data_IF_478800135538
#
_entry.id   IF_478800135538
#
_cell.length_a   1.000
_cell.length_b   1.000
_cell.length_c   1.000
_cell.angle_alpha   90.00
_cell.angle_beta   90.00
_cell.angle_gamma   90.00
#
_symmetry.space_group_name_H-M   'P 1'
#
loop_
_entity.id
_entity.type
_entity.pdbx_description
1 polymer ?
#
# COMPACT_ATOMS: atom_id res chain seq x y z
N UNK A 1 2.77 16.68 1.65
CA UNK A 1 3.54 15.68 1.84
C UNK A 1 4.55 15.28 1.14
N UNK A 2 5.05 15.00 0.08
CA UNK A 2 6.57 14.76 -0.91
C UNK A 2 7.99 15.16 0.50
N UNK A 3 7.72 16.61 0.52
CA UNK A 3 8.36 17.67 1.39
C UNK A 3 8.62 17.18 2.56
N UNK A 4 8.04 16.47 3.64
CA UNK A 4 8.01 16.04 4.32
C UNK A 4 8.38 14.62 4.59
N UNK A 5 8.38 13.70 3.68
CA UNK A 5 8.72 12.09 3.16
C UNK A 5 10.15 12.42 2.74
N UNK A 6 11.00 13.48 2.42
CA UNK A 6 12.28 13.89 1.93
C UNK A 6 12.83 14.02 2.93
N UNK A 7 12.29 14.86 3.93
CA UNK A 7 12.78 15.32 5.23
C UNK A 7 12.75 14.08 6.33
N UNK A 8 12.21 13.12 6.17
CA UNK A 8 12.32 12.27 6.96
C UNK A 8 10.84 11.16 7.75
N UNK A 9 9.78 11.99 7.50
CA UNK A 9 8.62 11.68 8.12
C UNK A 9 8.74 10.30 7.97
N UNK A 10 7.60 9.71 9.05
CA UNK A 10 7.51 8.58 9.20
C UNK A 10 6.21 7.93 8.86
N UNK A 11 6.54 7.36 7.66
CA UNK A 11 5.19 6.52 6.58
C UNK A 11 4.63 5.28 7.09
N UNK A 12 5.50 4.78 8.18
CA UNK A 12 4.63 3.70 9.70
C UNK A 12 4.64 4.35 10.63
N UNK A 13 4.29 5.36 10.74
CA UNK A 13 3.62 5.51 12.09
C UNK A 13 2.06 5.19 12.09
N UNK A 14 1.94 4.91 13.70
CA UNK A 14 0.82 4.18 13.95
C UNK A 14 0.27 5.11 14.68
N UNK A 15 -0.85 5.83 14.32
CA UNK A 15 -1.54 6.82 15.44
C UNK A 15 -2.01 6.01 17.00
N UNK A 16 -1.82 6.45 17.81
CA UNK A 16 -2.13 6.07 19.25
C UNK A 16 -3.66 6.82 19.73
N UNK A 17 -4.52 7.37 19.26
CA UNK A 17 -5.91 7.03 19.43
C UNK A 17 -7.08 6.50 18.89
N UNK A 18 -6.18 6.64 17.34
CA UNK A 18 -7.50 5.68 16.39
C UNK A 18 -6.36 4.75 16.14
N UNK A 19 -6.09 3.08 16.67
CA UNK A 19 -5.00 2.42 16.26
C UNK A 19 -6.10 1.73 15.55
N UNK A 20 -4.80 1.06 14.23
CA UNK A 20 -5.18 0.44 13.00
C UNK A 20 -4.09 -0.36 12.71
N UNK A 21 -4.06 -1.52 12.37
CA UNK A 21 -3.54 -2.64 11.78
C UNK A 21 -2.21 -2.78 10.64
N UNK A 22 -2.78 -1.47 9.94
CA UNK A 22 -2.01 -0.89 9.04
C UNK A 22 -1.13 0.71 9.57
N UNK A 23 -0.25 1.32 8.98
CA UNK A 23 0.16 2.48 9.31
C UNK A 23 -0.61 3.45 9.04
N UNK A 24 -0.78 4.34 10.10
CA UNK A 24 -2.44 4.97 9.85
C UNK A 24 -2.28 6.42 8.75
N UNK A 25 -1.54 6.67 8.24
CA UNK A 25 -1.36 7.52 6.88
C UNK A 25 -2.12 7.25 5.64
N UNK A 26 -1.97 5.54 5.57
CA UNK A 26 -2.81 5.27 4.01
C UNK A 26 -4.77 5.43 4.38
N UNK A 27 -5.00 6.22 5.66
CA UNK A 27 -6.57 6.36 5.81
C UNK A 27 -6.85 8.13 4.59
N UNK A 28 -5.70 8.66 4.79
CA UNK A 28 -5.48 10.27 3.86
C UNK A 28 -5.52 9.72 2.36
N UNK A 29 -5.24 8.49 2.22
CA UNK A 29 -4.44 8.61 0.24
C UNK A 29 -5.62 7.52 0.05
N UNK A 30 -6.19 7.02 0.39
CA UNK A 30 -7.40 6.00 -0.12
C UNK A 30 -8.29 6.45 -1.39
N UNK A 31 -8.38 7.82 -1.59
CA UNK A 31 -8.64 8.42 -2.65
C UNK A 31 -7.75 9.17 -3.44
N UNK A 32 -7.04 9.31 -3.66
CA UNK A 32 -5.39 10.01 -4.21
C UNK A 32 -4.47 9.00 -4.67
N UNK A 33 -4.43 7.97 -5.79
CA UNK A 33 -3.34 7.43 -5.94
C UNK A 33 -1.90 7.89 -6.10
N UNK A 34 -2.17 8.93 -6.62
CA UNK A 34 -0.34 9.75 -6.47
C UNK A 34 -0.18 9.82 -4.82
N UNK A 35 -1.09 10.01 -4.35
CA UNK A 35 -0.41 10.47 -2.63
C UNK A 35 -0.38 8.91 -1.99
N UNK A 36 -1.08 8.13 -2.48
CA UNK A 36 -1.09 6.55 -2.37
C UNK A 36 0.28 6.11 -2.33
N UNK A 37 0.66 6.12 -4.22
CA UNK A 37 1.56 5.19 -4.70
C UNK A 37 3.18 6.28 -4.20
N UNK A 38 2.85 7.38 -3.82
CA UNK A 38 4.13 7.89 -2.79
C UNK A 38 4.10 7.82 -1.80
N UNK A 39 3.05 7.67 -0.86
CA UNK A 39 3.64 6.39 0.53
C UNK A 39 4.16 5.39 0.18
N UNK A 40 3.75 4.65 -0.67
CA UNK A 40 4.30 3.71 -1.09
C UNK A 40 5.80 3.49 -1.35
N UNK A 41 5.78 4.47 -2.27
CA UNK A 41 7.28 4.83 -2.91
C UNK A 41 8.46 5.58 -1.42
N UNK A 42 7.59 5.96 -0.79
CA UNK A 42 8.54 5.95 0.62
C UNK A 42 9.07 4.99 1.35
N UNK A 43 8.45 3.74 1.50
CA UNK A 43 8.61 2.84 2.31
C UNK A 43 7.42 2.35 3.39
N UNK A 44 6.16 2.48 2.73
CA UNK A 44 5.17 2.28 3.64
C UNK A 44 5.30 0.84 3.44
N UNK A 45 4.78 0.13 4.76
CA UNK A 45 4.51 -1.48 4.78
C UNK A 45 3.16 -1.62 4.69
N UNK A 46 3.07 -2.07 3.24
CA UNK A 46 1.65 -2.61 2.72
C UNK A 46 0.92 -3.79 3.49
N UNK A 47 2.32 -4.86 3.33
CA UNK A 47 2.31 -6.19 4.02
C UNK A 47 0.99 -6.36 5.06
N UNK A 48 0.95 -5.24 6.29
CA UNK A 48 0.09 -4.91 7.35
C UNK A 48 -1.55 -4.41 7.26
N UNK A 49 -1.15 -4.29 5.78
CA UNK A 49 -2.76 -4.13 5.38
C UNK A 49 -3.64 -5.30 4.54
N UNK A 50 -2.81 -6.42 4.30
CA UNK A 50 -2.80 -8.00 4.13
C UNK A 50 -2.92 -8.83 4.93
N UNK A 51 -2.38 -8.31 6.40
CA UNK A 51 -2.10 -9.41 7.68
C UNK A 51 -3.73 -9.36 8.61
N UNK A 52 -4.68 -10.02 8.15
CA UNK A 52 -6.18 -9.94 8.48
C UNK A 52 -5.87 -11.02 9.48
N UNK A 53 -6.17 -11.26 10.70
CA UNK A 53 -6.16 -12.44 11.77
C UNK A 53 -7.39 -13.41 11.42
N UNK A 54 -8.80 -12.99 10.68
CA UNK A 54 -9.39 -13.60 10.58
C UNK A 54 -9.33 -14.40 8.87
N UNK A 55 -8.29 -14.27 8.14
CA UNK A 55 -7.81 -15.20 7.29
C UNK A 55 -8.80 -15.24 6.18
N UNK A 56 -8.82 -16.70 5.78
CA UNK A 56 -10.05 -17.03 5.11
C UNK A 56 -11.06 -17.31 5.90
N UNK A 57 -11.93 -17.68 6.99
CA UNK A 57 -13.15 -17.78 7.99
C UNK A 57 -13.69 -16.31 7.94
N UNK A 58 -15.23 -16.64 7.78
CA UNK A 58 -16.13 -15.70 7.65
C UNK A 58 -15.70 -14.39 9.11
N UNK A 59 -15.34 -13.25 8.84
CA UNK A 59 -15.66 -12.24 9.25
C UNK A 59 -16.83 -12.41 10.35
N UNK A 60 -17.10 -12.46 11.85
CA UNK A 60 -17.87 -13.13 12.32
C UNK A 60 -18.94 -11.33 12.51
N UNK A 61 -19.69 -11.11 12.26
CA UNK A 61 -20.87 -10.50 12.21
C UNK A 61 -21.15 -9.48 13.59
N UNK A 62 -20.77 -10.72 15.09
CA UNK A 62 -21.01 -10.47 16.24
C UNK A 62 -20.27 -9.77 16.86
N UNK A 63 -19.50 -8.81 16.55
CA UNK A 63 -18.75 -7.99 17.88
C UNK A 63 -19.49 -6.39 17.97
N UNK A 64 -20.47 -6.45 17.03
CA UNK A 64 -21.50 -5.14 17.11
C UNK A 64 -22.53 -4.96 18.11
N UNK A 65 -23.04 -6.06 18.72
CA UNK A 65 -23.18 -6.14 20.01
C UNK A 65 -22.87 -5.92 21.24
N UNK A 66 -22.91 -4.88 21.79
CA UNK A 66 -23.17 -4.94 23.29
C UNK A 66 -22.04 -4.42 24.23
N UNK A 67 -21.08 -5.26 23.91
CA UNK A 67 -19.33 -4.93 24.49
C UNK A 67 -18.33 -4.67 24.05
N UNK A 68 -17.95 -4.03 23.50
CA UNK A 68 -16.72 -3.58 22.87
C UNK A 68 -15.53 -3.78 24.00
N UNK A 69 -14.70 -4.31 24.22
CA UNK A 69 -13.42 -4.17 25.19
C UNK A 69 -12.94 -2.43 25.15
N UNK A 70 -12.95 -2.31 26.31
CA UNK A 70 -12.43 -0.76 26.76
C UNK A 70 -10.88 -0.88 26.08
N UNK A 71 -10.97 -1.59 25.41
CA UNK A 71 -9.16 -1.83 24.13
C UNK A 71 -9.71 -1.25 23.03
N UNK A 72 -8.49 -0.63 22.59
CA UNK A 72 -8.07 -0.07 21.64
C UNK A 72 -8.68 -0.93 20.23
N UNK A 73 -9.55 -0.27 19.63
CA UNK A 73 -10.19 -1.05 18.71
C UNK A 73 -8.27 -0.91 17.57
N UNK A 74 -8.21 -2.34 17.38
CA UNK A 74 -7.39 -2.11 16.54
C UNK A 74 -8.07 -2.78 14.77
N UNK A 75 -8.09 -1.59 13.91
CA UNK A 75 -9.10 -1.59 12.78
C UNK A 75 -8.11 -2.17 11.88
N UNK A 76 -8.47 -3.32 11.18
CA UNK A 76 -7.99 -3.91 10.10
C UNK A 76 -8.42 -3.40 8.78
N UNK A 77 -7.94 -3.40 8.11
CA UNK A 77 -7.66 -2.48 6.55
C UNK A 77 -8.98 -3.04 5.43
N UNK A 78 -9.34 -4.29 5.66
CA UNK A 78 -10.00 -4.85 5.52
C UNK A 78 -11.46 -4.31 5.50
N UNK A 79 -11.62 -4.21 7.22
CA UNK A 79 -12.58 -3.32 7.45
C UNK A 79 -12.86 -1.90 6.83
N UNK A 80 -11.87 -1.30 6.59
CA UNK A 80 -11.99 0.07 6.25
C UNK A 80 -12.38 0.26 4.88
N UNK A 81 -11.89 -0.67 4.12
CA UNK A 81 -11.60 -0.28 2.43
C UNK A 81 -13.08 -1.06 2.11
N UNK A 82 -13.71 -1.89 2.81
CA UNK A 82 -15.19 -2.74 2.42
C UNK A 82 -16.18 -1.37 3.22
N UNK A 83 -16.05 -0.66 3.96
CA UNK A 83 -17.13 0.52 3.84
C UNK A 83 -17.82 1.02 2.68
N UNK A 84 -18.69 1.55 3.20
CA UNK A 84 -20.05 2.10 1.87
C UNK A 84 -19.47 2.96 0.97
N UNK A 85 -19.05 3.82 1.64
CA UNK A 85 -18.07 5.30 0.86
C UNK A 85 -16.94 4.76 0.62
N UNK A 86 -15.98 4.09 0.71
CA UNK A 86 -14.85 3.28 -0.16
C UNK A 86 -14.62 1.95 -0.82
N UNK A 87 -15.44 1.05 -0.84
CA UNK A 87 -16.01 0.06 -1.62
C UNK A 87 -15.46 -0.03 -2.86
N UNK A 88 -15.78 1.33 -3.39
CA UNK A 88 -15.98 1.61 -4.79
C UNK A 88 -14.19 1.69 -5.47
N UNK A 89 -13.58 1.88 -4.15
CA UNK A 89 -11.82 2.67 -4.26
C UNK A 89 -11.32 0.93 -4.00
N UNK A 90 -12.09 0.51 -3.66
CA UNK A 90 -11.30 -1.89 -3.32
C UNK A 90 -10.52 -1.78 -4.18
N UNK A 91 -10.96 -2.27 -5.56
CA UNK A 91 -10.51 -2.43 -6.61
C UNK A 91 -8.84 -1.82 -6.59
N UNK A 92 -8.99 -0.49 -7.04
CA UNK A 92 -8.17 0.55 -7.52
C UNK A 92 -7.16 0.28 -6.26
N UNK A 93 -7.29 0.48 -4.71
CA UNK A 93 -6.23 0.72 -3.88
C UNK A 93 -5.23 -0.62 -3.85
N UNK A 94 -6.18 -1.67 -4.23
CA UNK A 94 -5.45 -3.09 -3.76
C UNK A 94 -4.45 -3.40 -5.23
N UNK A 95 -5.07 -2.88 -5.86
CA UNK A 95 -4.10 -3.51 -7.22
C UNK A 95 -2.59 -2.42 -7.18
N UNK A 96 -3.25 -1.27 -6.73
CA UNK A 96 -1.95 -0.58 -6.64
C UNK A 96 -0.72 -0.80 -5.52
N UNK A 97 -1.37 -1.50 -4.62
CA UNK A 97 -0.83 -1.92 -3.39
C UNK A 97 -0.35 -3.45 -3.84
N UNK A 98 -0.37 -3.86 -4.72
CA UNK A 98 -0.35 -5.15 -5.42
C UNK A 98 1.92 -5.06 -6.06
N UNK A 99 2.00 -3.67 -6.25
CA UNK A 99 3.04 -3.56 -7.05
C UNK A 99 4.00 -2.78 -6.02
N UNK A 100 3.69 -2.97 -4.79
CA UNK A 100 4.68 -2.80 -3.63
C UNK A 100 4.82 -4.31 -2.16
N UNK A 101 4.14 -5.32 -2.90
CA UNK A 101 4.59 -6.67 -2.28
C UNK A 101 4.78 -7.36 -3.03
N UNK A 102 5.33 -8.42 -2.07
CA UNK A 102 5.82 -9.47 -2.86
C UNK A 102 4.52 -10.59 -3.43
N UNK A 103 4.64 -12.02 -3.01
CA UNK A 103 2.95 -12.74 -2.29
C UNK A 103 2.52 -12.07 -1.34
N UNK A 104 0.69 -12.25 -1.30
CA UNK A 104 0.17 -12.44 -0.01
C UNK A 104 -1.01 -13.08 -0.30
N UNK A 105 -1.63 -13.12 0.74
CA UNK A 105 -3.01 -13.78 0.66
C UNK A 105 -3.92 -12.54 1.23
N UNK A 106 -5.10 -12.61 0.60
CA UNK A 106 -6.11 -11.82 0.96
C UNK A 106 -7.39 -12.50 1.66
N UNK A 107 -7.79 -11.87 2.59
CA UNK A 107 -8.67 -12.24 3.93
C UNK A 107 -10.28 -12.09 2.67
N UNK A 108 -10.66 -13.89 3.25
CA UNK A 108 -11.98 -13.80 2.74
C UNK A 108 -13.36 -12.49 2.61
N UNK A 109 -13.34 -11.33 3.38
CA UNK A 109 -14.05 -10.85 3.41
C UNK A 109 -13.91 -9.19 2.00
N UNK A 110 -12.02 -9.33 2.23
CA UNK A 110 -11.74 -8.39 1.18
C UNK A 110 -11.87 -9.14 -0.51
N UNK A 111 -11.64 -10.57 -0.25
CA UNK A 111 -12.03 -11.33 -1.35
C UNK A 111 -13.35 -10.97 -1.94
N UNK A 112 -14.13 -11.21 -1.19
CA UNK A 112 -15.41 -10.77 -1.57
C UNK A 112 -16.06 -9.94 -2.23
N UNK A 113 -15.75 -8.38 -1.24
CA UNK A 113 -15.46 -7.17 -1.88
C UNK A 113 -14.59 -6.78 -3.34
N UNK A 114 -13.70 -7.33 -3.33
CA UNK A 114 -13.02 -7.27 -4.84
C UNK A 114 -13.46 -7.89 -5.94
N UNK A 115 -14.59 -9.21 -5.73
CA UNK A 115 -14.73 -10.22 -6.00
C UNK A 115 -15.85 -8.99 -7.74
N UNK A 116 -16.83 -8.10 -6.49
CA UNK A 116 -17.30 -7.27 -7.43
C UNK A 116 -16.92 -5.89 -8.12
N UNK A 117 -15.46 -5.98 -8.19
CA UNK A 117 -14.40 -4.68 -8.78
C UNK A 117 -14.31 -5.26 -10.31
N UNK A 118 -14.41 -4.33 -11.05
CA UNK A 118 -13.83 -4.42 -12.69
C UNK A 118 -12.69 -5.10 -12.64
N UNK A 119 -11.65 -4.64 -11.65
CA UNK A 119 -10.19 -4.96 -11.43
C UNK A 119 -9.88 -6.36 -11.37
N UNK A 120 -11.26 -6.87 -10.71
CA UNK A 120 -11.06 -8.23 -10.33
C UNK A 120 -10.42 -9.20 -10.71
N UNK A 121 -10.54 -9.30 -12.11
CA UNK A 121 -9.54 -10.52 -13.16
C UNK A 121 -7.98 -10.26 -13.11
N UNK A 122 -7.33 -9.14 -13.05
CA UNK A 122 -6.15 -8.57 -13.04
C UNK A 122 -5.61 -8.59 -11.37
N UNK A 123 -6.34 -8.47 -10.40
CA UNK A 123 -5.88 -8.23 -8.90
C UNK A 123 -5.93 -10.35 -9.13
N UNK A 124 -6.50 -11.00 -8.77
CA UNK A 124 -6.76 -12.44 -9.40
C UNK A 124 -5.61 -13.06 -9.62
N UNK A 125 -5.28 -12.54 -10.96
CA UNK A 125 -4.26 -12.86 -11.64
C UNK A 125 -2.70 -12.57 -10.87
N UNK A 126 -2.65 -11.37 -10.80
CA UNK A 126 -1.24 -11.28 -9.38
C UNK A 126 -1.31 -12.13 -8.76
N UNK A 127 -2.66 -12.13 -7.72
CA UNK A 127 -2.87 -13.30 -6.59
C UNK A 127 -2.26 -14.73 -6.79
N UNK A 128 -2.71 -15.00 -7.79
CA UNK A 128 -2.95 -16.73 -8.39
C UNK A 128 -1.05 -17.33 -8.94
N UNK A 129 -0.74 -16.27 -9.52
CA UNK A 129 0.85 -16.39 -10.18
C UNK A 129 1.68 -15.60 -9.10
N UNK A 130 3.05 -16.83 -9.23
CA UNK A 130 4.17 -16.01 -8.25
C UNK A 130 4.48 -14.95 -9.13
N UNK A 131 5.14 -13.86 -8.29
CA UNK A 131 5.27 -12.94 -9.27
C UNK A 131 7.06 -12.93 -9.95
N UNK A 132 6.74 -12.28 -10.69
CA UNK A 132 8.05 -12.08 -11.93
C UNK A 132 9.34 -11.48 -11.06
N UNK A 133 10.39 -12.65 -11.38
CA UNK A 133 11.61 -12.15 -10.64
C UNK A 133 12.51 -10.98 -10.37
N UNK A 134 11.99 -10.28 -11.96
CA UNK A 134 12.22 -8.52 -11.82
C UNK A 134 11.68 -7.80 -10.89
N UNK A 135 10.31 -8.13 -10.42
CA UNK A 135 9.60 -7.57 -9.19
C UNK A 135 10.07 -7.75 -7.89
N UNK A 136 10.44 -9.48 -7.51
CA UNK A 136 11.11 -10.11 -6.49
C UNK A 136 12.37 -9.06 -6.12
N UNK A 137 13.32 -9.02 -7.42
CA UNK A 137 14.43 -8.03 -7.56
C UNK A 137 14.31 -6.86 -6.79
N UNK A 138 13.20 -6.49 -7.61
CA UNK A 138 13.21 -4.68 -6.69
C UNK A 138 13.02 -4.75 -5.55
N UNK A 139 11.81 -5.84 -5.12
CA UNK A 139 11.40 -5.07 -3.49
C UNK A 139 12.89 -5.88 -2.73
N UNK A 140 13.72 -6.92 -3.21
CA UNK A 140 14.60 -7.24 -2.31
C UNK A 140 15.54 -6.31 -1.97
N UNK A 141 15.99 -5.69 -3.51
CA UNK A 141 17.13 -4.57 -3.11
C UNK A 141 16.56 -3.64 -2.39
N UNK A 142 15.41 -3.28 -2.69
CA UNK A 142 14.26 -1.85 -1.63
C UNK A 142 14.57 -2.10 -0.10
N UNK A 143 14.58 -3.41 0.08
CA UNK A 143 14.51 -4.02 1.24
C UNK A 143 16.19 -3.39 1.87
N UNK A 144 17.05 -3.71 1.33
CA UNK A 144 18.23 -3.78 1.32
C UNK A 144 19.04 -2.59 1.77
N UNK A 145 18.44 -1.63 0.93
CA UNK A 145 18.43 0.24 0.95
C UNK A 145 18.33 0.69 1.76
N UNK A 146 16.80 0.72 2.22
CA UNK A 146 16.73 0.61 3.53
C UNK A 146 15.78 2.19 3.03
N UNK A 147 14.77 3.02 4.34
CA UNK A 147 14.12 4.17 4.15
C UNK A 147 14.81 4.74 3.69
N UNK A 148 16.48 5.04 4.74
CA UNK A 148 17.11 6.25 4.28
C UNK A 148 17.54 6.51 2.95
N UNK A 149 18.01 5.18 2.08
CA UNK A 149 18.83 5.58 0.89
C UNK A 149 17.43 5.41 0.16
N UNK A 150 16.33 5.21 0.24
CA UNK A 150 15.39 5.31 -0.82
C UNK A 150 14.59 6.75 -0.71
N UNK A 151 15.29 7.84 0.20
CA UNK A 151 14.90 8.98 0.62
C UNK A 151 15.56 9.59 -0.13
N UNK A 152 16.72 9.88 -0.41
CA UNK A 152 18.21 10.30 -0.91
C UNK A 152 18.44 9.79 -2.04
N UNK A 153 18.35 10.65 -3.54
CA UNK A 153 18.65 9.88 -4.53
C UNK A 153 20.41 9.94 -4.93
N UNK A 154 21.02 10.19 -4.17
CA UNK A 154 22.15 10.70 -4.04
C UNK A 154 22.60 9.06 -3.63
N UNK A 155 22.30 8.28 -2.68
CA UNK A 155 22.74 6.87 -2.41
C UNK A 155 22.44 5.96 -3.52
N UNK A 156 21.81 6.44 -4.88
CA UNK A 156 21.37 5.40 -5.50
C UNK A 156 22.20 5.65 -6.49
N UNK A 157 22.43 7.00 -6.86
CA UNK A 157 23.91 6.89 -7.45
C UNK A 157 25.18 6.09 -7.52
N UNK A 158 25.75 5.71 -6.09
CA UNK A 158 26.44 4.87 -6.19
C UNK A 158 26.39 3.26 -6.28
N UNK A 159 24.93 3.03 -6.54
CA UNK A 159 24.75 1.48 -6.89
C UNK A 159 25.89 1.49 -8.20
N UNK A 160 25.99 0.48 -8.13
CA UNK A 160 26.83 0.21 -9.81
C UNK A 160 26.03 -0.63 -10.79
N UNK A 161 24.79 0.08 -10.95
CA UNK A 161 23.62 -0.37 -11.45
C UNK A 161 23.43 0.53 -12.74
N UNK A 162 22.81 0.29 -14.25
CA UNK A 162 22.25 0.80 -15.47
C UNK A 162 21.39 1.67 -14.78
N UNK A 163 20.99 3.32 -15.21
CA UNK A 163 20.34 3.77 -14.87
C UNK A 163 18.90 3.58 -15.25
N UNK A 164 18.10 2.90 -16.16
CA UNK A 164 16.74 2.51 -16.24
C UNK A 164 16.86 1.08 -14.94
N UNK A 165 17.63 0.26 -14.53
CA UNK A 165 17.79 0.17 -13.24
C UNK A 165 17.33 0.74 -11.86
N UNK A 166 18.13 1.93 -12.06
CA UNK A 166 18.08 2.32 -10.47
C UNK A 166 16.61 3.51 -10.87
N UNK A 167 15.89 3.47 -12.08
CA UNK A 167 14.63 4.01 -12.24
C UNK A 167 13.23 3.24 -11.64
N UNK A 168 13.47 1.87 -12.39
CA UNK A 168 12.82 0.88 -11.42
C UNK A 168 12.76 0.48 -10.54
N UNK A 169 14.00 0.34 -9.76
CA UNK A 169 14.23 0.41 -8.24
C UNK A 169 13.66 1.57 -7.47
N UNK A 170 13.19 2.39 -8.40
CA UNK A 170 12.73 3.86 -7.70
C UNK A 170 11.30 4.13 -7.96
N UNK A 171 10.76 3.21 -8.73
CA UNK A 171 9.04 3.32 -9.22
C UNK A 171 9.01 4.96 -10.25
N UNK A 172 9.98 5.33 -10.70
CA UNK A 172 9.29 6.09 -11.73
C UNK A 172 8.70 6.03 -12.96
N UNK A 173 8.45 4.94 -13.23
CA UNK A 173 7.18 4.57 -14.19
C UNK A 173 5.84 4.92 -13.28
N UNK A 174 5.78 5.16 -12.24
CA UNK A 174 4.87 5.54 -11.49
C UNK A 174 5.07 7.02 -10.76
N UNK A 175 5.96 7.62 -11.35
CA UNK A 175 6.56 9.06 -10.68
C UNK A 175 5.46 10.39 -11.65
N UNK A 176 4.51 10.52 -11.03
CA UNK A 176 3.32 11.33 -11.77
C UNK A 176 3.37 12.99 -11.46
N UNK A 177 4.64 13.12 -10.65
CA UNK A 177 4.83 14.60 -10.41
C UNK A 177 6.10 14.96 -10.89
N UNK A 178 7.12 13.98 -11.44
CA UNK A 178 8.23 14.28 -12.47
C UNK A 178 7.63 13.90 -13.76
N UNK A 179 7.20 13.66 -14.41
CA UNK A 179 6.19 14.49 -15.78
C UNK A 179 5.29 15.19 -15.74
N UNK A 180 6.04 16.31 -15.95
CA UNK A 180 5.91 18.11 -16.01
C UNK A 180 4.22 18.46 -16.43
N UNK A 181 3.01 17.68 -15.80
CA UNK A 181 1.86 18.31 -16.03
C UNK A 181 1.30 18.70 -15.09
N UNK A 182 2.07 19.43 -14.57
CA UNK A 182 1.04 20.79 -13.90
C UNK A 182 0.89 21.72 -15.26
N UNK A 183 0.14 21.41 -16.00
CA UNK A 183 -0.63 22.74 -16.76
C UNK A 183 -2.19 22.74 -16.06
N UNK A 184 -1.50 23.87 -15.47
CA UNK A 184 -2.59 24.67 -14.56
C UNK A 184 -3.88 24.78 -15.46
N UNK A 185 -5.11 23.98 -14.11
CA UNK A 185 -6.53 24.73 -14.67
C UNK A 185 -6.84 24.97 -13.14
N UNK A 186 -6.90 26.92 -13.36
CA UNK A 186 -7.94 27.54 -12.53
C UNK A 186 -8.98 27.16 -12.71
#
# INVERSE_FOLDING_TARGET
ISLLLRHGANVNYFCRINTTHFPSALQYTLKDEVLLRMLLTYGYNVSCCFDCPHGDNKHSKHLFEGWTSTVIKDTMFCEVITLSWLRHLSGKVVRVMLDYVDHIRICSKLQDTLREQKLWPEIRAILSNTRPLQHLCRLRIRKCLGRLRLRCPVFLTFLPLPNRLKEYILYKEYDLYGQGHLKGIY
#
